data_IF_112846892643
#
_entry.id   IF_112846892643
#
_cell.length_a   1.000
_cell.length_b   1.000
_cell.length_c   1.000
_cell.angle_alpha   90.00
_cell.angle_beta   90.00
_cell.angle_gamma   90.00
#
_symmetry.space_group_name_H-M   'P 1'
#
loop_
_entity.id
_entity.type
_entity.pdbx_description
1 polymer ?
#
# COMPACT_ATOMS: atom_id res chain seq x y z
N UNK A 1 28.47 1.31 60.96
CA UNK A 1 27.42 1.98 61.41
C UNK A 1 27.93 3.32 61.12
N UNK A 2 26.71 4.30 60.61
CA UNK A 2 25.59 4.13 59.90
C UNK A 2 25.33 5.14 59.54
N UNK A 3 24.29 5.31 58.64
CA UNK A 3 23.47 6.31 57.72
C UNK A 3 23.39 7.83 58.16
N UNK A 4 23.58 8.70 57.03
CA UNK A 4 23.03 10.20 57.70
C UNK A 4 22.88 11.25 56.11
N UNK A 5 21.77 10.95 55.24
CA UNK A 5 20.85 11.32 54.47
C UNK A 5 21.07 13.20 54.00
N UNK A 6 21.83 13.16 52.88
CA UNK A 6 21.39 14.74 51.90
C UNK A 6 20.47 15.17 51.68
N UNK A 7 20.19 16.17 52.16
CA UNK A 7 18.92 17.06 51.80
C UNK A 7 19.42 18.26 51.25
N UNK A 8 18.83 18.21 49.72
CA UNK A 8 18.11 19.80 49.64
C UNK A 8 19.17 20.97 49.57
N UNK A 9 19.46 20.93 48.33
CA UNK A 9 19.73 22.72 48.03
C UNK A 9 19.09 23.29 46.35
N UNK A 10 18.40 24.38 46.89
CA UNK A 10 17.65 24.92 45.35
C UNK A 10 18.38 24.98 44.51
N UNK A 11 18.52 24.78 42.90
CA UNK A 11 18.94 25.45 41.70
C UNK A 11 17.81 25.85 40.71
N UNK A 12 17.23 26.61 41.07
CA UNK A 12 16.26 27.60 40.14
C UNK A 12 16.94 29.08 40.10
N UNK A 13 17.87 28.92 39.13
CA UNK A 13 18.69 30.10 38.18
C UNK A 13 18.80 30.05 37.14
N UNK A 14 17.60 29.90 36.10
CA UNK A 14 17.69 30.03 34.82
C UNK A 14 16.53 31.71 34.22
N UNK A 15 17.74 32.47 33.54
CA UNK A 15 17.54 33.94 33.46
C UNK A 15 16.19 33.79 32.46
N UNK A 16 14.80 34.64 32.87
CA UNK A 16 13.88 34.75 31.76
C UNK A 16 14.25 35.75 30.45
N UNK A 17 14.04 35.43 29.49
CA UNK A 17 13.93 35.84 28.67
C UNK A 17 12.55 37.02 28.53
N UNK A 18 12.76 37.86 28.54
CA UNK A 18 11.69 39.05 28.24
C UNK A 18 11.56 39.05 27.01
N UNK A 19 10.35 38.80 26.75
CA UNK A 19 9.54 38.67 25.71
C UNK A 19 9.04 39.99 25.10
N UNK A 20 9.44 40.50 24.16
CA UNK A 20 9.43 41.54 23.56
C UNK A 20 8.37 41.88 22.32
N UNK A 21 6.90 42.08 22.97
CA UNK A 21 5.83 42.31 21.77
C UNK A 21 6.46 43.48 20.67
N UNK A 22 6.51 42.89 19.49
CA UNK A 22 6.56 43.17 18.23
C UNK A 22 5.49 43.63 17.75
N UNK A 23 5.15 44.85 16.95
CA UNK A 23 3.95 45.57 16.54
C UNK A 23 3.95 44.77 15.43
N UNK A 24 2.17 45.03 14.98
CA UNK A 24 2.01 44.06 13.87
C UNK A 24 2.80 44.81 12.43
N UNK A 25 3.48 45.69 12.10
CA UNK A 25 4.19 46.71 10.94
C UNK A 25 5.48 45.67 10.87
N UNK A 26 6.24 45.22 11.98
CA UNK A 26 7.65 45.02 12.45
C UNK A 26 7.40 43.22 11.66
N UNK A 27 6.22 42.70 11.90
CA UNK A 27 5.78 41.27 11.69
C UNK A 27 5.95 41.47 9.48
N UNK A 28 5.51 42.54 9.19
CA UNK A 28 5.14 42.58 7.58
C UNK A 28 6.27 42.07 6.79
N UNK A 29 7.11 43.15 7.76
CA UNK A 29 8.25 43.74 7.11
C UNK A 29 9.51 41.82 7.05
N UNK A 30 9.71 41.52 8.04
CA UNK A 30 10.15 39.89 7.52
C UNK A 30 9.63 39.14 6.93
N UNK A 31 8.49 39.01 6.52
CA UNK A 31 7.84 38.38 5.48
C UNK A 31 8.02 38.26 3.99
N UNK A 32 8.80 39.43 3.52
CA UNK A 32 9.09 39.47 2.52
C UNK A 32 10.46 38.94 1.73
N UNK A 33 11.53 38.25 2.90
CA UNK A 33 12.51 37.85 2.58
C UNK A 33 12.50 35.87 2.44
N UNK A 34 11.57 35.17 2.03
CA UNK A 34 11.37 33.52 1.78
C UNK A 34 11.62 33.51 0.46
N UNK A 35 12.72 33.47 -0.09
CA UNK A 35 12.69 33.07 -1.43
C UNK A 35 11.58 31.09 -1.45
N UNK A 36 10.65 31.06 -2.36
CA UNK A 36 9.87 30.39 -2.64
C UNK A 36 10.51 29.08 -3.24
N UNK A 37 11.63 28.55 -2.21
CA UNK A 37 12.02 27.41 -2.72
C UNK A 37 10.73 26.03 -2.63
N UNK A 38 10.90 25.54 -3.37
CA UNK A 38 9.60 24.65 -3.34
C UNK A 38 9.95 23.08 -2.40
N UNK A 39 9.13 22.94 -1.22
CA UNK A 39 9.44 22.51 -0.50
C UNK A 39 9.20 20.87 -1.15
N UNK A 40 10.89 20.59 -1.31
CA UNK A 40 11.22 18.72 -2.27
C UNK A 40 10.66 18.21 -0.80
N UNK A 41 9.63 17.47 -0.57
CA UNK A 41 9.33 16.44 0.23
C UNK A 41 10.37 15.11 -0.40
N UNK A 42 11.61 15.13 0.40
CA UNK A 42 12.42 14.02 0.15
C UNK A 42 11.46 12.87 0.49
N UNK A 43 11.57 11.95 -0.05
CA UNK A 43 11.29 10.49 0.22
C UNK A 43 11.34 10.55 1.33
N UNK A 44 10.66 9.41 2.38
CA UNK A 44 11.28 8.99 3.56
C UNK A 44 12.23 7.82 3.02
N UNK A 45 13.49 7.52 2.85
CA UNK A 45 13.91 6.18 3.08
C UNK A 45 13.86 5.07 2.79
N UNK A 46 12.56 4.76 3.68
CA UNK A 46 11.70 3.36 3.69
C UNK A 46 10.73 3.28 2.63
N UNK A 47 10.11 5.30 1.76
CA UNK A 47 9.65 4.76 0.90
C UNK A 47 9.94 4.76 -0.45
N UNK A 48 11.24 5.15 -0.49
CA UNK A 48 12.38 5.36 -2.07
C UNK A 48 12.58 3.92 -2.08
N UNK A 49 12.72 3.06 -0.99
CA UNK A 49 13.59 1.63 -1.23
C UNK A 49 12.03 0.83 -1.39
N UNK A 50 11.10 0.91 -1.09
CA UNK A 50 9.62 0.39 -1.79
C UNK A 50 9.64 0.20 -3.07
N UNK A 51 9.81 2.21 -3.54
CA UNK A 51 9.51 2.12 -4.62
C UNK A 51 10.76 1.57 -5.45
N UNK A 52 11.72 1.63 -5.36
CA UNK A 52 13.04 0.83 -5.94
C UNK A 52 12.26 -0.92 -6.18
N UNK A 53 12.04 -1.47 -5.06
CA UNK A 53 11.36 -2.76 -5.15
C UNK A 53 10.21 -3.14 -6.20
N UNK A 54 9.46 -2.35 -6.26
CA UNK A 54 8.45 -2.44 -7.08
C UNK A 54 8.50 -2.28 -8.40
N UNK A 55 9.54 -1.20 -8.81
CA UNK A 55 10.19 -0.67 -10.35
C UNK A 55 10.57 -2.20 -10.77
N UNK A 56 12.02 -2.77 -9.79
CA UNK A 56 12.54 -4.12 -9.86
C UNK A 56 11.97 -5.14 -10.46
N UNK A 57 10.68 -5.61 -9.49
CA UNK A 57 10.13 -6.27 -9.89
C UNK A 57 9.35 -6.05 -10.82
N UNK A 58 8.75 -5.05 -11.31
CA UNK A 58 7.88 -4.74 -12.35
C UNK A 58 8.76 -5.13 -13.46
N UNK A 59 10.20 -4.56 -13.94
CA UNK A 59 11.44 -4.64 -14.80
C UNK A 59 11.25 -6.22 -15.09
N UNK A 60 11.48 -7.11 -13.84
CA UNK A 60 11.39 -8.66 -13.83
C UNK A 60 9.82 -9.18 -14.64
N UNK A 61 9.41 -9.18 -14.37
CA UNK A 61 7.97 -9.17 -14.88
C UNK A 61 7.50 -9.23 -16.25
N UNK A 62 8.02 -7.79 -16.72
CA UNK A 62 8.18 -7.31 -18.22
C UNK A 62 8.81 -8.31 -18.82
N UNK A 63 10.33 -8.42 -18.40
CA UNK A 63 11.10 -9.19 -19.18
C UNK A 63 10.73 -10.68 -19.64
N UNK A 64 9.97 -11.28 -18.48
CA UNK A 64 9.44 -12.46 -18.74
C UNK A 64 8.32 -12.77 -19.16
N UNK A 65 7.90 -11.97 -20.09
CA UNK A 65 6.17 -11.83 -20.76
C UNK A 65 6.69 -12.14 -22.09
N UNK A 66 8.25 -11.68 -22.77
CA UNK A 66 8.23 -11.65 -24.11
C UNK A 66 8.34 -13.37 -24.51
N UNK A 67 8.47 -14.14 -23.91
CA UNK A 67 8.53 -15.49 -24.39
C UNK A 67 7.84 -16.81 -24.36
N UNK A 68 6.53 -16.54 -23.88
CA UNK A 68 5.63 -17.47 -23.68
C UNK A 68 4.24 -17.80 -24.97
N UNK A 69 4.78 -18.97 -25.14
CA UNK A 69 3.69 -19.79 -26.65
C UNK A 69 3.27 -20.70 -26.08
N UNK A 70 3.91 -21.82 -25.23
CA UNK A 70 3.11 -22.75 -24.56
C UNK A 70 2.86 -23.30 -23.27
N UNK A 71 1.91 -23.97 -22.91
CA UNK A 71 1.55 -23.79 -21.37
C UNK A 71 2.68 -23.92 -20.46
N UNK A 72 3.45 -25.28 -21.08
CA UNK A 72 4.25 -26.03 -20.20
C UNK A 72 6.12 -24.72 -19.91
N UNK A 73 5.79 -23.23 -21.35
CA UNK A 73 6.20 -22.62 -20.91
C UNK A 73 6.50 -21.70 -19.54
N UNK A 74 4.43 -21.27 -19.90
CA UNK A 74 4.63 -20.91 -18.94
C UNK A 74 3.99 -20.99 -17.57
N UNK A 75 3.74 -22.51 -17.16
CA UNK A 75 3.97 -22.71 -16.16
C UNK A 75 5.52 -22.81 -15.50
N UNK A 76 6.10 -22.65 -16.02
CA UNK A 76 7.88 -22.54 -16.00
C UNK A 76 8.02 -21.37 -15.87
N UNK A 77 7.64 -20.04 -16.34
CA UNK A 77 7.64 -18.64 -16.10
C UNK A 77 6.95 -18.34 -14.83
N UNK A 78 5.87 -18.82 -14.39
CA UNK A 78 4.64 -18.76 -13.00
C UNK A 78 6.07 -19.40 -11.96
N UNK A 79 6.70 -20.39 -12.28
CA UNK A 79 7.75 -21.03 -10.86
C UNK A 79 9.05 -20.41 -11.19
N UNK A 80 9.48 -19.51 -11.77
CA UNK A 80 10.42 -18.57 -11.54
C UNK A 80 10.17 -17.37 -11.23
N UNK A 81 8.57 -17.09 -11.50
CA UNK A 81 8.26 -15.36 -10.74
C UNK A 81 8.16 -16.34 -9.29
N UNK A 82 7.73 -17.24 -9.17
CA UNK A 82 7.25 -17.37 -7.58
C UNK A 82 8.49 -17.42 -6.84
N UNK A 83 9.84 -17.53 -7.45
CA UNK A 83 11.34 -17.85 -6.73
C UNK A 83 11.75 -16.38 -6.41
N UNK A 84 11.31 -15.61 -7.45
CA UNK A 84 12.22 -14.49 -7.47
C UNK A 84 10.99 -13.75 -6.46
N UNK A 85 10.02 -13.71 -6.42
CA UNK A 85 8.95 -13.03 -5.55
C UNK A 85 9.56 -13.75 -3.91
N UNK A 86 9.87 -15.18 -3.66
CA UNK A 86 10.05 -15.85 -2.67
C UNK A 86 11.54 -15.16 -2.06
N UNK A 87 12.64 -14.77 -3.53
CA UNK A 87 14.05 -14.55 -3.11
C UNK A 87 13.47 -12.60 -2.96
N UNK A 88 12.41 -12.08 -3.45
CA UNK A 88 12.51 -10.41 -2.82
C UNK A 88 12.02 -10.36 -1.49
N UNK A 89 11.23 -11.37 -0.77
CA UNK A 89 10.41 -11.59 0.71
C UNK A 89 11.69 -11.69 1.17
N UNK A 90 12.76 -12.80 1.25
CA UNK A 90 13.66 -13.13 2.36
C UNK A 90 14.29 -11.99 2.28
N UNK A 91 14.98 -11.86 0.94
CA UNK A 91 16.40 -10.68 0.95
C UNK A 91 16.44 -9.19 1.69
N UNK A 92 14.72 -9.20 1.72
CA UNK A 92 14.07 -7.94 2.40
C UNK A 92 13.56 -8.19 3.37
N UNK A 93 13.29 -9.29 4.30
CA UNK A 93 12.70 -9.30 5.52
C UNK A 93 11.04 -8.93 5.47
N UNK A 94 10.49 -9.07 3.96
CA UNK A 94 8.91 -8.89 3.87
C UNK A 94 8.10 -8.94 4.65
N UNK A 95 7.43 -8.23 5.69
CA UNK A 95 6.00 -8.77 5.94
C UNK A 95 5.15 -9.03 4.64
N UNK A 96 4.03 -9.98 5.42
CA UNK A 96 2.77 -10.25 4.19
C UNK A 96 2.40 -8.50 3.56
N UNK A 97 1.60 -7.87 4.67
CA UNK A 97 1.02 -6.60 3.80
C UNK A 97 2.02 -5.95 3.01
N UNK A 98 3.09 -6.09 3.32
CA UNK A 98 4.51 -5.62 2.89
C UNK A 98 4.50 -5.78 1.25
N UNK A 99 4.48 -7.27 1.63
CA UNK A 99 5.10 -8.41 -0.11
C UNK A 99 3.90 -7.69 -0.81
N UNK A 100 2.42 -7.99 -0.60
CA UNK A 100 1.13 -7.72 -0.99
C UNK A 100 1.56 -6.59 -1.64
N UNK A 101 1.74 -5.46 -1.45
CA UNK A 101 1.57 -4.21 -1.59
C UNK A 101 2.46 -3.99 -3.12
N UNK A 102 3.72 -4.49 -2.73
CA UNK A 102 4.85 -4.81 -3.43
C UNK A 102 4.57 -5.47 -4.97
N UNK A 103 3.82 -6.30 -4.57
CA UNK A 103 3.42 -7.30 -5.27
C UNK A 103 2.24 -6.86 -6.60
N UNK A 104 1.04 -6.45 -5.52
CA UNK A 104 0.19 -5.87 -6.49
C UNK A 104 0.85 -4.38 -7.40
N UNK A 105 1.20 -3.72 -6.99
CA UNK A 105 2.07 -2.08 -7.39
C UNK A 105 2.46 -2.84 -8.42
N UNK A 106 3.20 -3.89 -8.65
CA UNK A 106 4.11 -4.65 -9.47
C UNK A 106 3.43 -5.23 -11.02
N UNK A 107 2.33 -5.83 -10.77
CA UNK A 107 1.51 -6.92 -11.31
C UNK A 107 0.25 -5.68 -11.86
N UNK A 108 0.31 -4.73 -11.51
CA UNK A 108 -1.23 -3.53 -12.10
C UNK A 108 -0.70 -2.73 -12.57
N UNK A 109 0.44 -2.13 -13.39
CA UNK A 109 1.18 -1.40 -13.78
C UNK A 109 0.05 -0.17 -14.70
N UNK A 110 -1.31 -0.69 -15.58
CA UNK A 110 -1.53 -0.02 -16.20
C UNK A 110 -2.93 0.61 -15.79
N UNK A 111 -3.39 0.97 -16.62
CA UNK A 111 -4.72 1.62 -16.13
C UNK A 111 -6.32 1.42 -17.17
N UNK A 112 -6.19 0.30 -17.22
CA UNK A 112 -6.95 -0.38 -17.85
C UNK A 112 -7.88 -1.52 -17.20
N UNK A 113 -9.42 -1.83 -17.43
CA UNK A 113 -9.77 -2.86 -16.98
C UNK A 113 -9.47 -3.69 -17.16
N UNK A 114 -9.43 -4.28 -18.76
CA UNK A 114 -8.86 -5.30 -19.50
C UNK A 114 -7.46 -5.83 -19.37
N UNK A 115 -6.75 -4.83 -19.18
CA UNK A 115 -5.26 -5.59 -18.53
C UNK A 115 -4.97 -5.49 -16.95
N UNK A 116 -6.11 -5.52 -16.20
CA UNK A 116 -6.34 -6.02 -14.55
C UNK A 116 -6.67 -7.48 -14.56
N UNK A 117 -7.72 -7.76 -15.45
CA UNK A 117 -8.68 -9.02 -15.62
C UNK A 117 -7.68 -9.83 -16.07
N UNK A 118 -7.04 -9.43 -17.15
CA UNK A 118 -5.68 -10.22 -18.00
C UNK A 118 -4.70 -10.35 -17.06
N UNK A 119 -4.15 -9.55 -16.05
CA UNK A 119 -3.17 -9.97 -15.03
C UNK A 119 -3.87 -10.92 -13.87
N UNK A 120 -4.95 -10.96 -13.57
CA UNK A 120 -5.70 -12.12 -12.73
C UNK A 120 -5.90 -13.05 -13.50
N UNK A 121 -6.24 -13.44 -14.76
CA UNK A 121 -6.57 -14.67 -15.37
C UNK A 121 -4.73 -15.36 -15.15
N UNK A 122 -3.54 -14.52 -15.69
CA UNK A 122 -2.47 -14.65 -16.51
C UNK A 122 -1.85 -14.82 -14.55
N UNK A 123 -1.86 -14.47 -13.76
CA UNK A 123 -0.98 -14.32 -12.86
C UNK A 123 -1.78 -14.83 -11.40
N UNK A 124 -3.01 -15.31 -11.52
CA UNK A 124 -4.08 -16.01 -10.34
C UNK A 124 -3.21 -17.14 -10.04
N UNK A 125 -2.29 -17.97 -10.38
CA UNK A 125 -1.35 -18.88 -9.97
C UNK A 125 -0.56 -18.46 -9.43
N UNK A 126 0.60 -17.47 -8.89
CA UNK A 126 1.03 -16.27 -8.65
C UNK A 126 0.48 -15.97 -7.71
N UNK A 127 -0.52 -15.46 -7.36
CA UNK A 127 -0.99 -15.06 -6.39
C UNK A 127 -1.52 -15.90 -5.54
N UNK A 128 -2.04 -16.71 -5.88
CA UNK A 128 -2.89 -17.82 -5.06
C UNK A 128 -1.77 -18.79 -4.69
N UNK A 129 -0.20 -18.72 -4.96
CA UNK A 129 0.56 -19.50 -3.99
C UNK A 129 1.16 -18.73 -2.55
N UNK A 130 0.83 -17.48 -2.77
CA UNK A 130 1.12 -16.73 -1.61
C UNK A 130 -0.16 -16.11 -1.12
N UNK A 131 -1.45 -16.22 -1.45
CA UNK A 131 -2.52 -16.24 -0.48
C UNK A 131 -3.22 -17.15 -0.09
N UNK A 132 -3.18 -17.70 0.99
CA UNK A 132 -3.61 -19.51 1.37
C UNK A 132 -4.51 -19.45 2.40
N UNK A 133 -4.57 -18.21 3.50
CA UNK A 133 -5.36 -17.91 4.40
C UNK A 133 -5.91 -16.73 3.93
N UNK A 134 -7.40 -16.64 4.79
CA UNK A 134 -8.14 -15.59 5.20
C UNK A 134 -7.54 -13.97 5.54
N UNK A 135 -6.71 -14.24 6.64
CA UNK A 135 -5.61 -13.13 6.72
C UNK A 135 -4.73 -12.93 5.24
N UNK A 136 -4.62 -13.20 4.49
CA UNK A 136 -3.62 -12.96 3.64
C UNK A 136 -4.50 -12.53 2.64
N UNK A 137 -5.27 -12.90 1.86
CA UNK A 137 -6.50 -12.28 1.31
C UNK A 137 -6.88 -10.87 2.00
N UNK A 138 -7.58 -10.78 3.38
CA UNK A 138 -7.54 -9.59 3.37
C UNK A 138 -6.43 -8.55 3.47
N UNK A 139 -5.26 -9.37 3.70
CA UNK A 139 -4.18 -8.48 3.35
C UNK A 139 -3.77 -8.26 1.69
N UNK A 140 -3.91 -8.99 1.31
CA UNK A 140 -4.23 -8.50 -0.28
C UNK A 140 -5.13 -7.58 -0.62
N UNK A 141 -6.76 -7.62 -0.07
CA UNK A 141 -7.78 -6.84 -0.28
C UNK A 141 -7.05 -5.46 0.08
N UNK A 142 -6.31 -5.23 1.14
CA UNK A 142 -5.91 -4.56 2.17
C UNK A 142 -4.67 -3.28 1.02
N UNK A 143 -4.11 -4.19 0.10
CA UNK A 143 -2.87 -3.70 -0.43
C UNK A 143 -3.63 -3.30 -1.71
N UNK A 144 -4.46 -3.55 -2.68
CA UNK A 144 -5.26 -3.55 -3.49
C UNK A 144 -6.30 -2.04 -3.05
N UNK A 145 -6.68 -1.41 -2.34
CA UNK A 145 -7.19 -0.88 -2.03
C UNK A 145 -5.85 0.59 -1.56
N UNK A 146 -5.10 0.02 -0.85
CA UNK A 146 -3.90 1.22 -0.73
C UNK A 146 -3.46 1.84 -2.38
N UNK A 147 -3.10 0.77 -3.25
CA UNK A 147 -2.90 1.13 -4.97
C UNK A 147 -4.11 1.76 -5.66
N UNK A 148 -5.34 1.58 -5.51
CA UNK A 148 -6.13 2.94 -5.68
C UNK A 148 -6.09 3.87 -4.79
N UNK A 149 -6.02 4.11 -3.89
CA UNK A 149 -6.00 5.14 -3.06
C UNK A 149 -4.40 5.99 -3.44
N UNK A 150 -3.51 5.41 -2.98
CA UNK A 150 -1.93 6.45 -3.53
C UNK A 150 -1.44 6.31 -4.47
N UNK A 151 -1.81 5.39 -5.49
CA UNK A 151 -0.93 5.59 -7.30
C UNK A 151 -2.12 5.41 -7.82
N UNK A 152 -2.93 4.98 -7.88
CA UNK A 152 -4.50 4.98 -9.64
C UNK A 152 -5.78 5.79 -8.94
N UNK A 153 -5.57 7.10 -8.32
CA UNK A 153 -6.78 7.44 -7.87
C UNK A 153 -7.79 7.65 -9.47
N UNK A 154 -7.02 7.99 -10.56
CA UNK A 154 -8.35 7.69 -12.07
C UNK A 154 -8.64 6.42 -11.86
N UNK A 155 -8.32 5.22 -11.31
CA UNK A 155 -8.99 4.10 -11.16
C UNK A 155 -10.33 3.52 -10.55
N UNK A 156 -10.25 4.70 -9.38
CA UNK A 156 -11.27 4.63 -8.30
C UNK A 156 -12.73 4.61 -8.83
N UNK A 157 -13.30 5.08 -10.29
CA UNK A 157 -14.39 4.74 -10.68
C UNK A 157 -14.48 3.03 -11.10
N UNK A 158 -13.46 2.63 -11.69
CA UNK A 158 -13.46 1.30 -12.14
C UNK A 158 -13.32 0.18 -10.90
N UNK A 159 -13.06 0.71 -9.57
CA UNK A 159 -12.76 -0.44 -8.24
C UNK A 159 -13.75 -1.47 -8.15
N UNK A 160 -14.62 -1.23 -8.69
CA UNK A 160 -16.16 -2.12 -8.29
C UNK A 160 -16.21 -3.42 -9.61
N UNK A 161 -15.82 -3.15 -10.54
CA UNK A 161 -15.76 -4.03 -11.78
C UNK A 161 -14.35 -4.73 -11.64
N UNK A 162 -13.16 -3.83 -10.62
CA UNK A 162 -11.93 -4.92 -10.44
C UNK A 162 -12.33 -5.91 -9.14
N UNK A 163 -13.24 -5.80 -8.45
CA UNK A 163 -13.20 -6.00 -6.86
C UNK A 163 -14.02 -7.60 -7.59
N UNK A 164 -15.40 -7.34 -8.42
CA UNK A 164 -15.95 -8.38 -9.04
C UNK A 164 -14.86 -9.28 -10.09
N UNK A 165 -13.83 -8.35 -10.70
CA UNK A 165 -12.90 -9.72 -11.26
C UNK A 165 -11.68 -10.32 -10.49
N UNK A 166 -11.68 -9.82 -9.13
CA UNK A 166 -10.64 -9.97 -8.31
C UNK A 166 -11.65 -11.72 -7.57
N UNK A 167 -13.13 -11.46 -7.26
CA UNK A 167 -13.87 -12.73 -7.03
C UNK A 167 -14.30 -14.03 -7.96
N UNK A 168 -14.15 -13.56 -9.37
CA UNK A 168 -14.56 -13.95 -10.41
C UNK A 168 -12.94 -15.44 -10.59
N UNK A 169 -11.43 -14.51 -10.38
CA UNK A 169 -10.07 -15.40 -9.84
C UNK A 169 -10.23 -15.91 -8.65
N UNK A 170 -11.37 -16.45 -7.93
CA UNK A 170 -11.09 -16.98 -6.95
C UNK A 170 -9.76 -16.86 -5.88
N UNK A 171 -9.67 -15.69 -5.75
CA UNK A 171 -8.26 -15.47 -4.94
C UNK A 171 -8.78 -14.91 -3.67
N UNK A 172 -10.05 -14.16 -3.78
CA UNK A 172 -10.44 -14.23 -2.42
C UNK A 172 -11.98 -14.07 -2.11
N UNK A 173 -11.70 -15.12 -1.22
CA UNK A 173 -13.53 -15.36 -1.12
C UNK A 173 -14.39 -13.99 -0.68
N UNK A 174 -15.63 -14.68 -0.60
CA UNK A 174 -17.16 -13.70 0.11
C UNK A 174 -16.83 -12.81 1.21
N UNK A 175 -17.07 -14.03 2.08
CA UNK A 175 -16.58 -13.51 3.34
C UNK A 175 -15.38 -12.56 3.70
N UNK A 176 -14.06 -12.94 3.11
CA UNK A 176 -13.33 -11.94 3.34
C UNK A 176 -13.16 -10.40 2.73
N UNK A 177 -14.03 -10.09 1.16
CA UNK A 177 -14.61 -9.27 0.95
C UNK A 177 -15.81 -8.32 1.30
N UNK A 178 -16.56 -9.02 1.91
CA UNK A 178 -17.47 -8.83 3.29
C UNK A 178 -16.44 -7.98 4.58
N UNK A 179 -15.85 -8.66 4.93
CA UNK A 179 -15.53 -8.55 6.05
C UNK A 179 -14.34 -7.19 5.66
N UNK A 180 -13.49 -7.07 4.64
CA UNK A 180 -12.89 -6.06 4.33
C UNK A 180 -13.46 -4.55 4.01
N UNK A 181 -14.95 -5.03 3.51
CA UNK A 181 -15.78 -3.91 3.53
C UNK A 181 -15.97 -3.15 4.74
N UNK A 182 -16.50 -3.88 5.62
CA UNK A 182 -16.65 -3.67 7.00
C UNK A 182 -15.70 -2.56 7.70
N UNK A 183 -14.63 -3.29 7.94
CA UNK A 183 -13.31 -3.14 8.50
C UNK A 183 -12.48 -2.32 7.86
N UNK A 184 -12.60 -1.70 6.51
CA UNK A 184 -12.62 -0.32 5.88
C UNK A 184 -12.28 0.69 6.32
N UNK A 185 -11.26 1.29 6.80
CA UNK A 185 -11.18 2.87 7.46
C UNK A 185 -10.75 3.42 6.49
N UNK A 186 -9.86 3.22 5.86
CA UNK A 186 -8.54 4.28 5.18
C UNK A 186 -8.98 5.29 3.83
N UNK A 187 -10.27 4.74 3.95
CA UNK A 187 -11.09 5.66 2.54
C UNK A 187 -12.32 5.36 1.96
N UNK A 188 -13.12 6.58 2.13
CA UNK A 188 -14.30 6.30 2.24
C UNK A 188 -15.06 6.52 0.84
N UNK A 189 -14.27 7.59 0.16
CA UNK A 189 -14.67 7.07 -1.32
C UNK A 189 -14.81 6.17 -2.10
N UNK A 190 -13.66 4.89 -1.98
CA UNK A 190 -13.32 3.71 -2.31
C UNK A 190 -14.42 2.64 -1.76
N UNK A 191 -14.67 2.11 -0.72
CA UNK A 191 -16.15 1.77 0.00
C UNK A 191 -17.41 2.37 -0.81
N UNK A 192 -17.71 3.60 -0.94
CA UNK A 192 -18.71 4.12 -1.54
C UNK A 192 -18.71 3.64 -2.71
N UNK A 193 -17.67 3.44 -3.57
CA UNK A 193 -17.73 3.20 -5.23
C UNK A 193 -18.08 1.59 -5.04
N UNK A 194 -17.29 1.08 -4.05
CA UNK A 194 -17.43 -0.66 -4.04
C UNK A 194 -19.32 -0.98 -3.64
N UNK A 195 -19.97 -0.23 -2.76
CA UNK A 195 -21.14 -0.45 -2.06
C UNK A 195 -22.11 -1.46 -3.24
N UNK A 196 -22.37 -1.08 -4.31
CA UNK A 196 -23.57 -1.59 -4.83
C UNK A 196 -23.13 -3.11 -5.18
N UNK A 197 -21.63 -3.08 -5.44
CA UNK A 197 -20.87 -4.74 -5.14
C UNK A 197 -21.17 -5.87 -4.02
N UNK A 198 -21.04 -4.47 -3.25
CA UNK A 198 -21.05 -5.29 -2.05
C UNK A 198 -22.41 -5.73 -1.68
N UNK A 199 -23.15 -4.92 -1.47
CA UNK A 199 -24.42 -5.23 -1.36
C UNK A 199 -25.63 -6.39 -1.99
N UNK A 200 -24.76 -6.75 -3.48
CA UNK A 200 -25.44 -7.73 -4.33
C UNK A 200 -24.49 -8.66 -3.64
N UNK A 201 -23.14 -9.04 -3.43
CA UNK A 201 -22.55 -9.95 -2.54
C UNK A 201 -24.26 -10.56 -1.25
N UNK A 202 -23.96 -9.87 -0.76
CA UNK A 202 -24.74 -9.63 0.62
C UNK A 202 -26.29 -10.26 0.50
N UNK A 203 -27.00 -9.84 -0.79
CA UNK A 203 -28.06 -10.46 -1.45
C UNK A 203 -28.06 -11.89 -1.85
N UNK A 204 -26.79 -12.83 -2.34
CA UNK A 204 -26.78 -13.41 -3.15
C UNK A 204 -26.25 -14.59 -1.81
N UNK A 205 -26.22 -14.11 -0.82
CA UNK A 205 -26.36 -15.66 0.59
C UNK A 205 -27.73 -15.62 0.86
N UNK A 206 -28.99 -14.71 1.04
CA UNK A 206 -30.20 -14.31 1.22
C UNK A 206 -30.65 -15.25 0.77
N UNK A 207 -30.67 -15.50 -0.42
CA UNK A 207 -31.89 -16.56 -1.71
C UNK A 207 -31.03 -18.06 -1.20
#
# INVERSE_FOLDING_TARGET
AGNGRRRVQDLNDKPRAKVVEMSSEDMEKFQLRRPETPVQVKPDSKQAQRDQLIQDLQKFFQQQQEGSQDKKQQQQQINEEIKEVTRLEMRNGLTKPQLYYILVASLFTETSVETWKKVLTEKGKLLGNFVRSVDDQLALMRAWEQLFVKHRPNMMARAPIIMEALYDSELVEEDVMLAWYDLATTDAELKKKCEVFVNWLRSAEEE
#
